data_IF_041245658936
#
_entry.id   IF_041245658936
#
_cell.length_a   1.000
_cell.length_b   1.000
_cell.length_c   1.000
_cell.angle_alpha   90.00
_cell.angle_beta   90.00
_cell.angle_gamma   90.00
#
_symmetry.space_group_name_H-M   'P 1'
#
loop_
_entity.id
_entity.type
_entity.pdbx_description
1 polymer ?
#
# COMPACT_ATOMS: atom_id res chain seq x y z
N UNK A 1 13.57 -0.10 -43.07
CA UNK A 1 14.16 -0.45 -41.75
C UNK A 1 15.32 -0.14 -41.45
N UNK A 2 16.01 0.91 -40.79
CA UNK A 2 17.43 1.04 -40.16
C UNK A 2 17.73 0.18 -38.78
N UNK A 3 18.80 -0.49 -38.89
CA UNK A 3 19.35 -1.38 -37.54
C UNK A 3 19.22 -0.26 -36.42
N UNK A 4 19.55 1.38 -36.07
CA UNK A 4 18.80 2.14 -35.59
C UNK A 4 17.28 2.24 -34.88
N UNK A 5 16.81 1.78 -35.81
CA UNK A 5 15.31 1.82 -35.10
C UNK A 5 14.62 0.94 -35.09
N UNK A 6 15.03 -0.42 -35.07
CA UNK A 6 14.58 -1.59 -34.77
C UNK A 6 15.49 -1.79 -33.46
N UNK A 7 16.38 -1.16 -32.87
CA UNK A 7 16.89 -1.33 -31.86
C UNK A 7 16.23 -0.06 -30.64
N UNK A 8 15.98 1.02 -31.22
CA UNK A 8 15.18 2.00 -30.19
C UNK A 8 13.84 1.12 -29.63
N UNK A 9 12.84 0.63 -31.00
CA UNK A 9 11.84 -0.31 -30.45
C UNK A 9 11.92 -1.37 -29.33
N UNK A 10 13.14 -1.83 -29.52
CA UNK A 10 13.36 -2.98 -27.92
C UNK A 10 13.50 -2.29 -27.01
N UNK A 11 14.39 -1.07 -27.05
CA UNK A 11 14.55 -0.68 -25.40
C UNK A 11 13.66 0.14 -24.92
N UNK A 12 12.60 0.82 -25.97
CA UNK A 12 11.15 1.43 -25.56
C UNK A 12 10.52 0.10 -25.12
N UNK A 13 10.42 -0.80 -26.03
CA UNK A 13 9.24 -1.85 -25.03
C UNK A 13 10.22 -2.20 -23.75
N UNK A 14 11.53 -2.61 -23.64
CA UNK A 14 12.33 -2.97 -22.36
C UNK A 14 11.76 -2.20 -21.32
N UNK A 15 11.95 -1.07 -21.69
CA UNK A 15 11.80 0.35 -20.53
C UNK A 15 10.25 0.27 -19.65
N UNK A 16 9.30 -0.30 -20.82
CA UNK A 16 7.77 0.21 -20.53
C UNK A 16 7.30 -1.30 -20.06
N UNK A 17 7.65 -2.50 -20.14
CA UNK A 17 7.87 -3.92 -19.07
C UNK A 17 8.72 -3.85 -17.86
N UNK A 18 9.27 -3.16 -17.81
CA UNK A 18 9.85 -2.72 -16.16
C UNK A 18 9.48 -1.74 -15.28
N UNK A 19 8.24 -0.67 -16.46
CA UNK A 19 7.66 0.16 -15.33
C UNK A 19 5.94 -0.29 -14.87
N UNK A 20 5.92 -1.73 -15.87
CA UNK A 20 4.91 -2.44 -15.56
C UNK A 20 5.28 -3.42 -14.26
N UNK A 21 6.06 -3.42 -13.77
CA UNK A 21 6.54 -4.33 -12.04
C UNK A 21 6.63 -3.63 -11.76
N UNK A 22 5.77 -2.90 -11.00
CA UNK A 22 5.09 -2.11 -9.88
C UNK A 22 5.15 -3.26 -8.80
N UNK A 23 6.15 -3.56 -8.14
CA UNK A 23 6.02 -4.27 -6.55
C UNK A 23 5.17 -3.53 -5.84
N UNK A 24 3.99 -3.45 -5.56
CA UNK A 24 3.30 -3.25 -4.24
C UNK A 24 3.78 -3.47 -3.20
N UNK A 25 4.66 -3.22 -2.45
CA UNK A 25 5.06 -3.29 -1.05
C UNK A 25 4.28 -2.76 -0.20
N UNK A 26 3.04 -3.75 0.65
CA UNK A 26 2.12 -3.26 1.72
C UNK A 26 3.14 -3.14 2.70
N UNK A 27 2.85 -1.87 2.85
CA UNK A 27 3.82 -1.70 4.42
C UNK A 27 2.85 -2.38 5.63
N UNK A 28 4.37 -3.21 6.71
CA UNK A 28 3.83 -3.53 7.79
C UNK A 28 3.15 -2.44 8.63
N UNK A 29 1.95 -3.15 9.10
CA UNK A 29 0.55 -2.37 9.80
C UNK A 29 0.73 -2.85 10.89
N UNK A 30 0.49 -2.08 12.12
CA UNK A 30 0.09 -2.71 13.58
C UNK A 30 -1.77 -2.85 13.34
N UNK A 31 -1.74 -4.46 14.21
CA UNK A 31 -3.21 -4.48 14.14
C UNK A 31 -3.93 -4.38 15.70
N UNK A 32 -4.23 -3.88 16.17
CA UNK A 32 -4.39 -3.97 17.38
C UNK A 32 -5.55 -4.84 18.47
N UNK A 33 -5.94 -5.21 19.42
CA UNK A 33 -6.58 -5.91 19.94
C UNK A 33 -6.94 -5.27 21.35
N UNK A 34 -8.05 -5.36 21.61
CA UNK A 34 -8.20 -5.20 23.25
C UNK A 34 -8.37 -6.44 23.94
N UNK A 35 -7.92 -6.83 24.77
CA UNK A 35 -7.61 -7.82 26.03
C UNK A 35 -9.03 -7.33 27.27
N UNK A 36 -9.98 -7.91 27.56
CA UNK A 36 -10.76 -7.04 28.39
C UNK A 36 -11.69 -6.29 27.97
N UNK A 37 -12.00 -6.04 27.00
CA UNK A 37 -12.67 -4.98 26.45
C UNK A 37 -14.10 -5.11 25.40
N UNK A 38 -15.03 -4.84 25.77
CA UNK A 38 -16.83 -5.34 25.27
C UNK A 38 -17.52 -6.10 25.85
N UNK A 39 -18.79 -5.46 25.92
CA UNK A 39 -19.70 -6.64 26.59
C UNK A 39 -20.08 -6.43 28.26
N UNK A 40 -20.81 -6.77 29.19
CA UNK A 40 -21.55 -7.03 30.27
C UNK A 40 -20.02 -6.92 31.53
N UNK A 41 -19.78 -8.07 30.56
CA UNK A 41 -18.76 -8.95 31.82
C UNK A 41 -17.06 -8.47 31.05
N UNK A 42 -16.24 -7.77 30.21
CA UNK A 42 -15.57 -7.66 29.73
C UNK A 42 -14.43 -8.99 29.85
N UNK A 43 -15.02 -9.91 28.78
CA UNK A 43 -14.20 -11.30 28.83
C UNK A 43 -14.22 -11.66 27.25
N UNK A 44 -13.54 -10.66 26.30
CA UNK A 44 -13.74 -11.10 25.00
C UNK A 44 -12.25 -10.23 24.65
N UNK A 45 -11.82 -10.24 23.53
CA UNK A 45 -10.86 -10.05 22.79
C UNK A 45 -11.65 -9.49 21.70
N UNK A 46 -11.16 -7.92 21.36
CA UNK A 46 -12.09 -6.66 20.50
C UNK A 46 -11.02 -6.01 19.34
N UNK A 47 -11.32 -6.55 18.39
CA UNK A 47 -12.09 -7.42 17.51
C UNK A 47 -11.82 -8.49 18.16
N UNK A 48 -12.55 -9.88 17.89
CA UNK A 48 -12.68 -11.10 18.14
C UNK A 48 -11.65 -11.46 16.63
N UNK A 49 -12.19 -11.54 15.84
CA UNK A 49 -11.13 -12.27 15.01
C UNK A 49 -10.95 -11.05 13.70
N UNK A 50 -9.96 -10.89 13.54
CA UNK A 50 -8.85 -9.99 12.53
C UNK A 50 -8.20 -10.82 11.35
N UNK A 51 -7.63 -9.80 10.34
CA UNK A 51 -7.20 -9.99 8.80
C UNK A 51 -5.89 -9.06 9.52
N UNK A 52 -4.68 -9.81 9.02
CA UNK A 52 -3.25 -9.46 9.07
C UNK A 52 -2.40 -10.15 7.85
N UNK A 53 -1.45 -9.41 7.28
CA UNK A 53 -0.37 -9.68 6.20
C UNK A 53 0.99 -10.03 7.10
N UNK A 54 1.84 -11.21 6.03
CA UNK A 54 3.43 -11.29 6.95
C UNK A 54 3.72 -9.85 6.94
N UNK A 55 4.46 -9.78 7.82
CA UNK A 55 5.37 -8.70 8.43
C UNK A 55 4.44 -7.56 9.14
N UNK A 56 3.31 -7.70 9.39
CA UNK A 56 2.01 -7.38 10.55
C UNK A 56 2.41 -7.39 11.72
N UNK A 57 2.49 -6.80 12.75
CA UNK A 57 1.75 -6.91 14.25
C UNK A 57 1.05 -6.86 15.05
N UNK A 58 0.58 -7.86 15.51
CA UNK A 58 -0.28 -7.87 16.07
C UNK A 58 -0.35 -7.74 17.43
N UNK A 59 -1.31 -6.78 18.61
CA UNK A 59 -0.75 -5.91 19.75
C UNK A 59 -1.72 -6.34 20.25
N UNK A 60 -1.84 -7.15 21.54
CA UNK A 60 -2.84 -6.89 22.07
C UNK A 60 -2.76 -6.05 23.77
N UNK A 61 -3.93 -5.23 23.51
CA UNK A 61 -4.10 -3.92 24.38
C UNK A 61 -4.75 -4.30 25.55
N UNK A 62 -4.42 -4.66 27.04
CA UNK A 62 -4.70 -4.94 28.06
C UNK A 62 -5.56 -3.96 28.35
N UNK A 63 -7.16 -4.12 29.07
CA UNK A 63 -7.75 -2.90 29.90
C UNK A 63 -7.91 -3.25 31.04
N UNK A 64 -6.87 -4.17 31.40
CA UNK A 64 -6.65 -4.43 32.98
C UNK A 64 -7.49 -5.68 33.61
N UNK A 65 -8.27 -6.13 34.28
CA UNK A 65 -8.65 -7.39 35.01
C UNK A 65 -7.63 -8.69 34.97
N UNK A 66 -8.00 -10.17 35.03
CA UNK A 66 -7.06 -11.33 34.97
C UNK A 66 -6.98 -11.62 33.89
N UNK A 67 -6.28 -11.16 33.05
CA UNK A 67 -6.29 -11.81 31.59
C UNK A 67 -5.36 -12.43 31.02
N UNK A 68 -5.23 -13.04 29.81
CA UNK A 68 -3.81 -13.43 29.43
C UNK A 68 -4.16 -13.61 27.49
N UNK A 69 -3.16 -13.98 26.93
CA UNK A 69 -3.19 -14.49 25.44
C UNK A 69 -2.49 -15.47 25.28
N UNK A 70 -2.72 -16.88 24.49
CA UNK A 70 -2.17 -17.71 24.79
C UNK A 70 -2.92 -18.45 23.68
N UNK A 71 -1.60 -19.22 22.32
CA UNK A 71 -2.04 -19.88 21.40
C UNK A 71 -2.71 -21.44 22.03
N UNK A 72 -4.25 -21.25 20.98
CA UNK A 72 -4.97 -22.62 21.37
C UNK A 72 -4.71 -23.81 20.24
N UNK A 73 -5.40 -24.90 20.38
CA UNK A 73 -5.12 -26.02 19.64
C UNK A 73 -6.07 -25.83 18.23
N UNK A 74 -6.88 -24.81 18.05
CA UNK A 74 -7.99 -24.62 17.42
C UNK A 74 -8.25 -23.98 17.41
N UNK A 75 -9.60 -23.37 16.22
CA UNK A 75 -10.52 -22.32 16.24
C UNK A 75 -11.60 -22.30 17.25
N UNK A 76 -11.82 -21.49 18.07
CA UNK A 76 -12.76 -21.42 19.59
C UNK A 76 -12.43 -23.30 20.22
N UNK A 77 -11.37 -23.16 20.40
CA UNK A 77 -10.55 -24.48 21.35
C UNK A 77 -10.00 -23.54 22.49
N UNK A 78 -10.87 -24.26 23.75
CA UNK A 78 -10.41 -24.19 25.21
C UNK A 78 -9.25 -24.40 25.62
N UNK A 79 -8.40 -25.43 24.67
CA UNK A 79 -7.43 -25.93 25.33
C UNK A 79 -6.04 -25.04 24.32
N UNK A 80 -5.11 -25.00 25.68
CA UNK A 80 -3.63 -24.88 25.00
C UNK A 80 -3.03 -24.97 23.98
N UNK A 81 -2.34 -24.62 22.97
CA UNK A 81 -1.17 -25.79 22.00
C UNK A 81 0.12 -26.57 22.81
N UNK A 82 -0.04 -27.78 22.84
CA UNK A 82 0.81 -28.56 23.11
C UNK A 82 2.32 -27.98 22.37
N UNK A 83 2.70 -26.52 22.46
CA UNK A 83 4.08 -26.81 21.34
C UNK A 83 4.98 -25.89 22.32
N UNK A 84 6.02 -26.29 22.97
CA UNK A 84 7.09 -25.31 23.30
C UNK A 84 7.15 -23.83 22.43
N UNK A 85 6.88 -24.01 21.02
CA UNK A 85 6.81 -22.49 20.72
C UNK A 85 5.86 -21.77 20.68
N UNK A 86 4.73 -22.19 20.88
CA UNK A 86 3.58 -21.61 21.22
C UNK A 86 3.58 -20.36 22.02
N UNK A 87 2.86 -19.53 21.56
CA UNK A 87 3.13 -18.03 21.79
C UNK A 87 2.71 -17.78 23.38
N UNK A 88 2.19 -17.33 24.29
CA UNK A 88 1.88 -17.00 25.78
C UNK A 88 2.22 -15.38 26.37
N UNK A 89 1.27 -14.79 26.47
CA UNK A 89 1.76 -13.94 27.48
C UNK A 89 1.72 -13.69 28.87
N UNK A 90 1.95 -13.09 29.74
CA UNK A 90 1.44 -12.83 30.63
C UNK A 90 0.20 -12.81 31.29
N UNK A 91 -0.02 -12.82 32.45
CA UNK A 91 -1.74 -12.53 32.54
C UNK A 91 -1.29 -10.89 33.17
N UNK A 92 -2.55 -9.82 32.41
CA UNK A 92 -2.31 -8.92 32.69
C UNK A 92 -0.59 -8.00 32.73
N UNK A 93 0.11 -8.05 31.73
CA UNK A 93 1.43 -7.74 31.51
C UNK A 93 1.57 -6.65 31.91
N UNK A 94 2.79 -5.87 32.88
CA UNK A 94 3.30 -4.58 33.53
C UNK A 94 3.04 -3.63 32.28
N UNK A 95 3.78 -4.28 30.97
CA UNK A 95 3.94 -2.68 29.97
C UNK A 95 2.25 -2.75 29.59
N UNK A 96 1.50 -3.34 29.80
CA UNK A 96 -0.05 -3.18 29.37
C UNK A 96 -0.33 -4.02 28.07
N UNK A 97 0.64 -4.46 27.20
CA UNK A 97 0.77 -5.12 25.85
C UNK A 97 1.32 -6.40 26.04
N UNK A 98 0.92 -7.52 25.12
CA UNK A 98 1.51 -8.09 24.34
C UNK A 98 2.11 -8.35 22.78
N UNK A 99 2.82 -8.54 22.41
CA UNK A 99 2.82 -8.73 20.75
C UNK A 99 2.95 -9.69 19.79
N UNK A 100 2.94 -10.22 19.08
CA UNK A 100 3.03 -11.27 18.02
C UNK A 100 3.34 -10.88 16.55
N UNK A 101 4.48 -11.00 15.73
CA UNK A 101 4.83 -10.62 14.78
C UNK A 101 4.78 -12.02 13.77
N UNK A 102 4.02 -11.48 12.65
CA UNK A 102 3.15 -11.94 11.83
C UNK A 102 4.35 -12.63 10.66
N UNK A 103 4.87 -13.73 10.72
CA UNK A 103 6.33 -14.47 9.81
C UNK A 103 5.59 -15.44 8.87
N UNK A 104 4.45 -15.57 8.79
CA UNK A 104 3.63 -16.62 7.86
C UNK A 104 2.92 -15.66 6.69
N UNK A 105 3.46 -16.13 5.26
CA UNK A 105 2.68 -15.78 4.09
C UNK A 105 1.07 -16.07 4.42
N UNK A 106 0.40 -17.18 4.79
CA UNK A 106 -0.46 -17.73 4.98
C UNK A 106 -0.69 -18.59 6.20
N UNK A 107 -1.88 -17.96 6.89
CA UNK A 107 -2.00 -18.96 8.10
C UNK A 107 -3.31 -18.56 9.01
N UNK A 108 -3.83 -19.45 9.81
CA UNK A 108 -4.84 -19.16 10.79
C UNK A 108 -4.21 -19.45 11.81
N UNK A 109 -3.91 -18.48 12.73
CA UNK A 109 -3.71 -18.25 14.52
C UNK A 109 -5.10 -18.46 15.10
N UNK A 110 -5.26 -18.54 16.48
CA UNK A 110 -6.37 -18.85 17.18
C UNK A 110 -5.56 -18.99 18.18
N UNK A 111 -6.01 -18.45 19.54
CA UNK A 111 -5.72 -17.87 20.98
C UNK A 111 -7.04 -17.77 21.84
N UNK A 112 -7.17 -17.60 23.20
CA UNK A 112 -7.33 -17.67 24.17
C UNK A 112 -7.10 -17.11 25.30
N UNK A 113 -8.52 -16.62 26.29
CA UNK A 113 -8.20 -16.60 27.12
C UNK A 113 -8.01 -17.58 28.62
N UNK A 114 -6.53 -18.28 29.27
CA UNK A 114 -6.41 -19.55 30.11
C UNK A 114 -7.29 -19.41 31.14
N UNK A 115 -7.84 -17.98 31.88
CA UNK A 115 -8.23 -18.03 33.13
C UNK A 115 -9.58 -18.71 33.29
N UNK A 116 -9.60 -19.58 34.11
CA UNK A 116 -10.65 -20.17 34.71
C UNK A 116 -11.98 -20.03 33.60
N UNK A 117 -12.79 -19.63 33.77
CA UNK A 117 -13.63 -19.84 32.53
C UNK A 117 -13.69 -19.09 31.43
N UNK A 118 -12.91 -18.13 31.16
CA UNK A 118 -12.74 -16.83 30.35
C UNK A 118 -13.18 -17.15 28.81
N UNK A 119 -12.42 -18.37 28.38
CA UNK A 119 -12.49 -18.79 26.97
C UNK A 119 -14.23 -19.32 26.94
N UNK A 120 -14.55 -20.30 27.82
CA UNK A 120 -15.36 -20.70 27.73
C UNK A 120 -16.53 -20.13 27.89
N UNK A 121 -16.74 -18.97 28.06
CA UNK A 121 -17.34 -17.69 28.34
C UNK A 121 -17.37 -16.88 26.74
N UNK A 122 -16.67 -17.40 25.67
CA UNK A 122 -16.04 -17.18 24.87
C UNK A 122 -15.29 -16.25 24.35
N UNK A 123 -14.16 -15.81 25.69
CA UNK A 123 -12.76 -15.57 25.26
C UNK A 123 -11.67 -15.96 24.54
N UNK A 124 -11.68 -15.81 23.12
CA UNK A 124 -11.22 -16.66 22.27
C UNK A 124 -11.21 -15.73 21.18
N UNK A 125 -10.21 -15.82 19.88
CA UNK A 125 -9.74 -15.31 18.51
C UNK A 125 -9.47 -15.72 18.08
N UNK A 126 -9.27 -14.98 17.03
CA UNK A 126 -9.22 -15.63 15.36
C UNK A 126 -8.26 -14.41 14.47
N UNK A 127 -6.94 -14.79 13.94
CA UNK A 127 -5.90 -14.23 13.24
C UNK A 127 -6.14 -15.11 11.87
N UNK A 128 -6.81 -13.89 10.74
CA UNK A 128 -6.38 -14.55 9.44
C UNK A 128 -5.26 -14.11 8.70
N UNK A 129 -4.72 -14.58 8.07
CA UNK A 129 -3.17 -14.23 7.61
C UNK A 129 -3.19 -14.43 6.22
N UNK A 130 -3.22 -13.55 5.19
CA UNK A 130 -2.68 -13.38 3.81
C UNK A 130 -4.01 -14.17 3.00
N UNK A 131 -5.05 -13.78 3.44
CA UNK A 131 -6.30 -14.52 2.68
C UNK A 131 -7.04 -15.69 3.17
N UNK A 132 -6.43 -15.84 4.68
CA UNK A 132 -7.17 -17.00 4.95
C UNK A 132 -8.57 -17.01 5.73
N UNK A 133 -9.19 -16.01 6.01
CA UNK A 133 -10.62 -15.33 6.54
C UNK A 133 -11.53 -16.12 5.60
N UNK A 134 -12.69 -17.03 6.03
CA UNK A 134 -13.99 -17.36 5.72
C UNK A 134 -14.48 -16.75 4.84
N UNK A 135 -14.95 -17.13 3.59
CA UNK A 135 -16.11 -16.15 2.74
C UNK A 135 -17.09 -15.16 3.43
N UNK A 136 -17.31 -15.86 4.83
CA UNK A 136 -18.81 -14.93 5.83
C UNK A 136 -17.90 -14.36 6.41
N UNK A 137 -16.29 -14.08 6.46
CA UNK A 137 -15.77 -13.07 7.88
C UNK A 137 -16.12 -11.86 7.19
N UNK A 138 -16.63 -10.85 7.75
CA UNK A 138 -16.61 -9.29 7.77
C UNK A 138 -15.72 -8.17 8.75
N UNK A 139 -15.01 -7.63 7.99
CA UNK A 139 -14.14 -7.19 8.90
C UNK A 139 -14.23 -6.15 9.36
N UNK A 140 -13.93 -5.94 10.52
CA UNK A 140 -14.10 -5.20 11.88
C UNK A 140 -14.46 -3.58 11.39
N UNK A 141 -15.46 -2.71 11.20
CA UNK A 141 -15.33 -1.41 11.02
C UNK A 141 -14.15 -0.73 12.58
N UNK A 142 -13.54 -0.27 12.80
CA UNK A 142 -13.17 0.63 13.59
C UNK A 142 -14.08 1.61 14.60
N UNK A 143 -14.86 1.29 15.30
CA UNK A 143 -15.33 2.04 16.10
C UNK A 143 -14.55 2.85 16.69
N UNK A 144 -14.35 4.34 16.05
CA UNK A 144 -14.59 5.56 16.77
C UNK A 144 -16.13 5.44 17.54
N UNK A 145 -16.04 5.01 18.76
CA UNK A 145 -16.88 5.39 20.13
C UNK A 145 -16.28 6.56 20.73
N UNK A 146 -16.60 7.92 20.02
CA UNK A 146 -17.09 8.96 21.15
C UNK A 146 -18.73 9.21 20.52
N UNK A 147 -19.23 8.05 21.04
CA UNK A 147 -20.45 8.83 21.20
C UNK A 147 -20.85 8.01 22.82
N UNK A 148 -20.81 8.98 23.94
CA UNK A 148 -22.08 8.81 24.90
C UNK A 148 -23.43 9.01 24.32
N UNK A 149 -24.11 8.01 24.05
CA UNK A 149 -25.87 8.06 24.14
C UNK A 149 -26.46 7.20 24.67
N UNK A 150 -27.25 7.02 25.78
CA UNK A 150 -27.78 6.62 26.39
C UNK A 150 -29.13 6.36 25.63
N UNK A 151 -29.56 5.63 24.94
CA UNK A 151 -31.06 5.48 24.18
C UNK A 151 -31.49 4.28 25.03
N UNK A 152 -32.48 3.84 25.36
CA UNK A 152 -33.40 2.48 26.05
C UNK A 152 -33.82 1.96 24.71
N UNK A 153 -33.55 0.41 24.86
CA UNK A 153 -34.61 -0.58 24.09
C UNK A 153 -35.84 -0.15 23.12
N UNK A 154 -35.80 -0.68 22.14
CA UNK A 154 -37.19 -1.30 21.57
C UNK A 154 -36.35 -1.78 20.29
N UNK A 155 -37.20 -3.33 20.64
CA UNK A 155 -37.14 -3.76 19.08
C UNK A 155 -37.77 -3.40 17.84
N UNK A 156 -37.28 -3.37 16.82
CA UNK A 156 -38.22 -3.88 15.92
C UNK A 156 -37.68 -3.74 14.24
N UNK A 157 -37.93 -5.15 13.56
CA UNK A 157 -38.25 -5.13 12.02
C UNK A 157 -37.23 -4.74 11.24
N UNK A 158 -36.07 -5.60 10.78
CA UNK A 158 -36.24 -6.15 8.91
C UNK A 158 -36.52 -4.69 7.89
N UNK A 159 -35.58 -4.50 7.86
CA UNK A 159 -35.86 -4.62 5.77
C UNK A 159 -34.54 -3.87 5.10
N UNK A 160 -34.20 -4.99 4.10
CA UNK A 160 -33.66 -5.01 3.26
C UNK A 160 -33.00 -3.53 3.06
N UNK A 161 -31.74 -3.02 2.55
CA UNK A 161 -31.38 -2.54 1.00
C UNK A 161 -30.03 -3.06 0.29
N UNK A 162 -30.19 -3.58 -0.87
CA UNK A 162 -28.64 -3.72 -1.82
C UNK A 162 -28.55 -2.29 -2.43
N UNK A 163 -27.34 -2.32 -1.32
CA UNK A 163 -26.64 -1.18 -1.90
C UNK A 163 -25.09 -1.31 -2.51
N UNK A 164 -25.06 -1.51 -3.78
CA UNK A 164 -23.52 -2.36 -4.43
C UNK A 164 -22.74 -0.87 -4.60
N UNK A 165 -22.07 -0.94 -3.58
CA UNK A 165 -21.34 -0.20 -3.47
C UNK A 165 -19.55 -0.35 -3.76
N UNK A 166 -19.49 0.25 -5.23
CA UNK A 166 -17.65 0.26 -6.34
C UNK A 166 -17.27 0.73 -5.19
N UNK A 167 -16.09 0.39 -4.40
CA UNK A 167 -15.17 1.08 -4.20
C UNK A 167 -14.25 1.58 -4.85
N UNK A 168 -14.20 2.59 -5.58
CA UNK A 168 -13.11 3.48 -6.06
C UNK A 168 -12.03 3.86 -5.32
N UNK A 169 -10.83 3.07 -5.31
CA UNK A 169 -9.43 3.29 -4.43
C UNK A 169 -8.75 4.66 -4.89
N UNK A 170 -9.52 5.82 -4.53
CA UNK A 170 -9.03 7.68 -4.75
C UNK A 170 -7.79 7.50 -4.14
N UNK A 171 -6.52 6.82 -5.03
CA UNK A 171 -5.17 6.56 -4.14
C UNK A 171 -4.44 7.16 -5.41
N UNK A 172 -4.39 7.80 -6.32
CA UNK A 172 -3.28 7.91 -7.49
C UNK A 172 -4.39 9.55 -8.06
N UNK A 173 -4.39 10.21 -7.43
CA UNK A 173 -5.16 11.55 -8.26
C UNK A 173 -3.34 12.49 -8.36
N UNK A 174 -2.81 12.59 -7.04
CA UNK A 174 -1.58 13.50 -6.97
C UNK A 174 -0.65 13.16 -7.96
N UNK A 175 -0.42 11.72 -8.02
CA UNK A 175 0.70 10.67 -8.66
C UNK A 175 0.29 11.72 -10.35
N UNK A 176 -0.30 11.36 -10.85
CA UNK A 176 -0.37 11.48 -12.47
C UNK A 176 -0.37 12.99 -12.92
N UNK A 177 -0.88 14.36 -11.80
CA UNK A 177 -0.11 15.26 -12.15
C UNK A 177 0.79 15.76 -11.70
N UNK A 178 1.84 15.33 -10.52
CA UNK A 178 3.35 15.84 -10.79
C UNK A 178 4.04 15.47 -11.97
N UNK A 179 3.64 13.48 -12.60
CA UNK A 179 4.33 12.94 -13.85
C UNK A 179 4.28 13.99 -14.63
N UNK A 180 2.50 14.65 -14.83
CA UNK A 180 2.72 15.12 -16.16
C UNK A 180 3.30 16.57 -16.43
N UNK A 181 3.10 17.54 -15.14
CA UNK A 181 3.97 18.11 -14.99
C UNK A 181 5.47 18.42 -15.09
N UNK A 182 6.08 16.97 -14.39
CA UNK A 182 7.47 16.77 -14.93
C UNK A 182 8.08 16.57 -16.07
N UNK A 183 6.80 15.61 -16.52
CA UNK A 183 7.46 15.59 -18.42
C UNK A 183 7.10 16.77 -19.35
N UNK A 184 6.06 17.48 -19.20
CA UNK A 184 5.99 18.65 -19.51
C UNK A 184 7.25 19.37 -19.77
N UNK A 185 7.50 19.46 -18.29
CA UNK A 185 8.79 20.34 -18.17
C UNK A 185 10.27 19.51 -18.90
N UNK A 186 10.23 18.77 -18.79
CA UNK A 186 11.27 17.95 -19.52
C UNK A 186 11.58 17.74 -21.10
N UNK A 187 9.98 17.73 -21.21
CA UNK A 187 9.74 17.54 -23.05
C UNK A 187 10.14 19.80 -23.34
N UNK A 188 10.10 20.55 -22.56
CA UNK A 188 10.33 22.11 -22.82
C UNK A 188 12.31 22.03 -22.86
N UNK A 189 12.85 21.22 -21.71
CA UNK A 189 14.03 21.76 -21.62
C UNK A 189 14.49 20.62 -22.82
N UNK A 190 14.26 20.03 -23.78
CA UNK A 190 14.52 19.11 -24.86
C UNK A 190 14.34 19.82 -25.87
N UNK A 191 13.19 20.66 -25.89
CA UNK A 191 12.82 21.27 -27.36
C UNK A 191 13.63 22.72 -27.32
N UNK A 192 14.15 23.36 -26.21
CA UNK A 192 15.02 24.52 -25.68
C UNK A 192 16.33 24.08 -26.94
N UNK A 193 17.00 22.90 -26.46
CA UNK A 193 18.24 22.26 -26.84
C UNK A 193 18.47 22.08 -28.55
N UNK A 194 17.12 21.82 -28.90
CA UNK A 194 16.98 21.26 -30.38
C UNK A 194 16.74 22.33 -31.42
N UNK A 195 17.28 23.81 -31.20
CA UNK A 195 17.01 24.95 -32.20
C UNK A 195 17.71 25.24 -32.53
N UNK A 196 19.28 24.26 -32.58
CA UNK A 196 20.47 24.73 -32.98
C UNK A 196 21.34 23.57 -33.89
N UNK A 197 19.64 23.16 -34.71
CA UNK A 197 20.66 22.27 -35.85
C UNK A 197 20.15 23.43 -36.89
N UNK A 198 21.16 24.23 -37.97
CA UNK A 198 20.74 24.89 -38.83
C UNK A 198 20.26 24.05 -39.79
N UNK A 199 19.50 24.36 -40.38
CA UNK A 199 18.62 23.66 -41.78
C UNK A 199 19.81 23.86 -42.93
N UNK A 200 19.69 22.89 -43.83
CA UNK A 200 20.86 22.86 -44.45
C UNK A 200 20.27 24.32 -45.74
N UNK A 201 18.95 25.21 -45.74
CA UNK A 201 18.97 26.53 -46.40
C UNK A 201 19.63 27.59 -45.89
N UNK A 202 20.22 27.22 -44.67
CA UNK A 202 21.36 28.33 -43.99
C UNK A 202 23.08 28.70 -44.74
N UNK A 203 23.28 27.02 -45.28
CA UNK A 203 24.31 27.29 -45.35
C UNK A 203 24.90 27.59 -47.23
N UNK A 204 23.46 27.73 -47.93
CA UNK A 204 23.51 28.32 -49.47
C UNK A 204 23.68 29.86 -49.30
N UNK A 205 23.08 30.25 -48.20
CA UNK A 205 23.43 32.17 -48.33
C UNK A 205 24.62 32.16 -48.23
N UNK A 206 25.56 31.57 -47.47
CA UNK A 206 26.88 31.81 -47.21
C UNK A 206 28.12 31.65 -48.27
N UNK A 207 27.77 30.43 -49.38
CA UNK A 207 28.67 30.29 -50.30
C UNK A 207 28.04 31.27 -51.68
N UNK A 208 26.62 31.70 -51.63
CA UNK A 208 26.33 33.07 -52.78
C UNK A 208 27.18 34.12 -52.35
N UNK A 209 27.70 34.44 -51.11
CA UNK A 209 28.05 35.14 -50.67
C UNK A 209 29.44 35.71 -50.69
N UNK A 210 30.14 34.40 -50.50
CA UNK A 210 31.80 34.30 -50.67
C UNK A 210 32.22 34.44 -52.31
N UNK A 211 31.44 34.00 -53.57
CA UNK A 211 31.83 34.59 -54.58
C UNK A 211 31.70 35.50 -55.49
N UNK A 212 30.62 36.58 -54.86
CA UNK A 212 30.39 37.92 -55.04
C UNK A 212 32.03 38.58 -54.45
N UNK A 213 32.23 38.78 -53.33
CA UNK A 213 33.18 39.07 -52.89
C UNK A 213 34.93 38.57 -53.47
N UNK A 214 34.97 37.32 -54.02
CA UNK A 214 36.13 36.92 -55.12
C UNK A 214 35.94 37.83 -56.23
N UNK A 215 35.03 37.70 -56.75
CA UNK A 215 34.79 38.79 -58.32
C UNK A 215 35.16 40.06 -58.08
N UNK A 216 34.91 40.86 -57.05
CA UNK A 216 35.41 42.18 -56.74
C UNK A 216 36.57 42.87 -56.52
N UNK A 217 37.16 41.65 -56.08
CA UNK A 217 38.71 41.62 -55.86
C UNK A 217 39.77 41.31 -56.83
N UNK A 218 39.72 40.54 -57.76
CA UNK A 218 39.79 40.60 -59.30
C UNK A 218 39.84 41.49 -60.11
N UNK A 219 38.61 42.65 -59.96
CA UNK A 219 38.54 43.59 -60.99
C UNK A 219 39.08 44.97 -60.25
N UNK A 220 39.23 44.70 -59.11
CA UNK A 220 39.94 46.11 -58.95
C UNK A 220 41.54 45.62 -58.79
N UNK A 221 42.30 44.87 -59.32
CA UNK A 221 43.77 44.45 -59.59
C UNK A 221 43.93 44.84 -61.17
N UNK A 222 43.36 45.17 -62.08
CA UNK A 222 43.56 45.29 -63.38
C UNK A 222 43.36 46.56 -64.07
N UNK A 223 43.05 48.09 -63.23
CA UNK A 223 42.80 49.11 -63.39
C UNK A 223 44.10 49.83 -62.87
N UNK A 224 45.09 49.06 -62.67
CA UNK A 224 46.16 50.13 -62.29
C UNK A 224 47.85 49.37 -62.58
N UNK A 225 47.83 49.06 -64.18
CA UNK A 225 49.46 49.53 -64.72
C UNK A 225 48.59 50.13 -65.95
#
# INVERSE_FOLDING_TARGET
MSLQQRNSKKLIALILACLLIGSTFAAAETVVIEVGGGGPENLKFVPQEVTANKGDTILWNFKGGNHNVVESSGKHSCEMKEDPTAFRSLTNPPTGNFTLEITAEKDTITYMCSVGSHCSAGMWGVIYVGGTEPPTFVKPTPSNKANKDNDNNASENEMNNTGKVAGIVIGSIFGFAMISAIGFLLVKRCRSKQRTVPTAEGIKRVVDNTDQATKDTHKAKLENV
#
